data_IF_954923741608
#
_entry.id   IF_954923741608
#
_cell.length_a   1.000
_cell.length_b   1.000
_cell.length_c   1.000
_cell.angle_alpha   90.00
_cell.angle_beta   90.00
_cell.angle_gamma   90.00
#
_symmetry.space_group_name_H-M   'P 1'
#
loop_
_entity.id
_entity.type
_entity.pdbx_description
1 polymer ?
#
# COMPACT_ATOMS: atom_id res chain seq x y z
N UNK A 1 -11.41 6.12 -5.91
CA UNK A 1 -10.65 6.25 -7.16
C UNK A 1 -9.45 7.41 -6.89
N UNK A 2 -8.75 6.70 -7.76
CA UNK A 2 -7.01 7.83 -7.98
C UNK A 2 -7.27 8.48 -8.90
N UNK A 3 -7.37 9.99 -8.06
CA UNK A 3 -7.44 10.73 -9.30
C UNK A 3 -6.58 11.55 -9.92
N UNK A 4 -5.26 11.99 -9.03
CA UNK A 4 -3.58 12.21 -9.40
C UNK A 4 -2.55 11.81 -8.27
N UNK A 5 -1.73 11.58 -8.76
CA UNK A 5 -0.15 10.92 -7.85
C UNK A 5 0.81 12.05 -8.56
N UNK A 6 1.63 12.93 -6.92
CA UNK A 6 2.51 13.91 -7.45
C UNK A 6 3.32 13.66 -6.40
N UNK A 7 4.93 13.95 -6.48
CA UNK A 7 5.91 13.52 -5.07
C UNK A 7 5.01 14.54 -3.90
N UNK A 8 4.75 13.44 -3.05
CA UNK A 8 4.50 13.90 -1.62
C UNK A 8 2.72 13.97 -1.44
N UNK A 9 2.27 13.85 -2.85
CA UNK A 9 0.98 13.81 -3.04
C UNK A 9 0.17 13.07 -3.70
N UNK A 10 -1.03 12.91 -3.31
CA UNK A 10 -2.21 11.73 -4.00
C UNK A 10 -3.86 12.54 -3.55
N UNK A 11 -4.60 12.53 -4.84
CA UNK A 11 -5.77 12.88 -4.44
C UNK A 11 -6.64 11.60 -4.99
N UNK A 12 -7.44 11.34 -3.94
CA UNK A 12 -8.51 10.20 -4.08
C UNK A 12 -9.82 10.06 -3.58
N UNK A 13 -10.92 10.10 -4.09
CA UNK A 13 -11.78 10.63 -4.00
C UNK A 13 -12.16 12.21 -3.36
N UNK A 14 -11.60 12.64 -4.42
CA UNK A 14 -11.31 14.64 -4.44
C UNK A 14 -11.04 15.29 -3.29
N UNK A 15 -10.43 14.00 -2.24
CA UNK A 15 -9.25 14.40 -0.90
C UNK A 15 -7.91 14.25 -1.47
N UNK A 16 -7.63 15.03 -0.67
CA UNK A 16 -5.55 15.32 -0.70
C UNK A 16 -5.56 14.51 -0.09
N UNK A 17 -4.41 13.87 0.13
CA UNK A 17 -3.48 13.16 1.14
C UNK A 17 -2.23 13.69 0.61
N UNK A 18 -1.37 13.47 1.89
CA UNK A 18 0.52 14.50 1.82
C UNK A 18 0.80 12.70 2.63
N UNK A 19 0.72 11.94 3.43
CA UNK A 19 1.18 10.78 3.90
C UNK A 19 0.39 9.78 2.96
N UNK A 20 1.54 8.37 3.54
CA UNK A 20 0.87 7.20 3.22
C UNK A 20 -0.07 6.97 2.93
N UNK A 21 -0.91 6.18 2.55
CA UNK A 21 -2.52 6.35 2.61
C UNK A 21 -3.02 4.32 2.26
N UNK A 22 -4.19 3.65 2.70
CA UNK A 22 -4.06 2.20 2.14
C UNK A 22 -5.68 2.65 1.78
N UNK A 23 -5.61 2.41 0.51
CA UNK A 23 -7.51 2.18 -0.44
C UNK A 23 -7.61 1.19 -0.59
N UNK A 24 -8.83 1.36 -0.22
CA UNK A 24 -9.66 -0.31 -0.28
C UNK A 24 -10.94 0.27 -0.92
N UNK A 25 -11.92 -0.79 -1.36
CA UNK A 25 -13.18 -0.93 -1.48
C UNK A 25 -13.98 -0.16 -0.65
N UNK A 26 -13.50 0.05 0.18
CA UNK A 26 -14.51 0.21 1.64
C UNK A 26 -14.21 1.72 1.98
N UNK A 27 -13.44 2.35 1.37
CA UNK A 27 -12.56 3.97 1.62
C UNK A 27 -10.98 4.15 2.15
N UNK A 28 -10.68 4.70 2.26
CA UNK A 28 -9.38 5.30 2.53
C UNK A 28 -9.16 5.38 3.73
N UNK A 29 -7.72 4.62 4.43
CA UNK A 29 -7.40 4.72 5.28
C UNK A 29 -5.82 5.60 5.34
N UNK A 30 -6.40 6.83 6.13
CA UNK A 30 -5.07 7.59 5.96
C UNK A 30 -4.10 7.88 6.96
N UNK A 31 -4.66 7.41 7.99
CA UNK A 31 -3.82 7.19 9.39
C UNK A 31 -3.01 5.91 9.56
N UNK A 32 -2.31 5.73 8.28
CA UNK A 32 -1.61 4.54 8.60
C UNK A 32 0.09 4.55 9.11
N UNK A 33 0.41 4.13 10.12
CA UNK A 33 1.83 4.03 10.01
C UNK A 33 2.26 2.55 10.51
N UNK A 34 3.72 2.65 9.52
CA UNK A 34 4.49 1.52 9.50
C UNK A 34 4.99 1.19 11.12
N UNK A 35 5.22 0.17 10.90
CA UNK A 35 6.16 -0.35 12.42
C UNK A 35 7.65 0.05 12.45
N UNK A 36 8.09 0.00 11.34
CA UNK A 36 9.60 0.50 10.31
C UNK A 36 9.74 1.51 9.51
N UNK A 37 10.68 2.67 9.63
CA UNK A 37 10.59 3.11 8.48
C UNK A 37 11.19 2.60 7.17
N UNK A 38 10.83 2.96 5.80
CA UNK A 38 10.93 2.48 4.76
C UNK A 38 10.89 1.17 4.79
N UNK A 39 10.24 -0.10 5.64
CA UNK A 39 10.04 -1.79 5.50
C UNK A 39 8.87 -1.70 6.06
N UNK A 40 8.24 -2.78 4.97
CA UNK A 40 6.52 -2.92 4.99
C UNK A 40 6.91 -4.23 5.51
N UNK A 41 6.08 -4.34 6.58
CA UNK A 41 6.18 -5.20 7.55
C UNK A 41 4.51 -6.20 7.20
N UNK A 42 4.28 -7.37 7.30
CA UNK A 42 2.35 -7.92 7.52
C UNK A 42 1.88 -7.27 8.30
N UNK A 43 2.55 -6.89 9.53
CA UNK A 43 1.87 -6.37 10.82
C UNK A 43 1.36 -5.16 10.90
N UNK A 44 2.10 -4.26 9.61
CA UNK A 44 1.12 -2.84 9.11
C UNK A 44 0.12 -3.00 8.62
N UNK A 45 -0.75 -3.91 8.11
CA UNK A 45 -1.54 -4.70 7.43
C UNK A 45 -2.38 -5.59 7.41
N UNK A 46 -2.09 -5.95 9.09
CA UNK A 46 -2.84 -7.20 9.78
C UNK A 46 -4.20 -6.94 9.98
N UNK A 47 -5.24 -5.84 10.22
CA UNK A 47 -6.46 -5.36 10.34
C UNK A 47 -6.93 -5.19 8.87
N UNK A 48 -6.01 -4.63 7.90
CA UNK A 48 -6.78 -4.54 6.54
C UNK A 48 -7.17 -5.93 5.55
N UNK A 49 -6.24 -6.62 5.94
CA UNK A 49 -6.09 -8.02 5.21
C UNK A 49 -7.26 -9.19 5.61
N UNK A 50 -7.41 -9.09 6.96
CA UNK A 50 -8.63 -9.61 7.64
C UNK A 50 -10.03 -8.89 6.95
N UNK A 51 -9.94 -7.68 7.15
CA UNK A 51 -11.34 -7.11 6.86
C UNK A 51 -11.76 -6.99 5.44
N UNK A 52 -10.30 -7.04 4.35
CA UNK A 52 -10.74 -6.94 2.88
C UNK A 52 -10.59 -8.30 2.05
N UNK A 53 -9.76 -8.92 2.57
CA UNK A 53 -9.29 -10.34 2.28
C UNK A 53 -9.40 -10.13 0.70
N UNK A 54 -8.19 -9.23 -0.06
CA UNK A 54 -7.86 -8.70 -1.21
C UNK A 54 -7.26 -10.36 -2.22
N UNK A 55 -7.69 -10.20 -3.45
CA UNK A 55 -7.24 -11.29 -4.22
C UNK A 55 -5.23 -10.71 -4.59
N UNK A 56 -5.73 -9.08 -4.60
CA UNK A 56 -4.38 -8.75 -5.10
C UNK A 56 -4.18 -7.27 -4.15
N UNK A 57 -2.72 -7.68 -3.87
CA UNK A 57 -1.94 -6.35 -2.57
C UNK A 57 -1.28 -5.66 -4.16
N UNK A 58 -1.25 -4.66 -4.40
CA UNK A 58 -0.55 -3.05 -5.06
C UNK A 58 0.21 -2.34 -3.93
N UNK A 59 1.48 -2.33 -4.12
CA UNK A 59 2.29 -1.40 -3.68
C UNK A 59 2.91 -0.67 -3.91
N UNK A 60 2.64 1.02 -3.75
CA UNK A 60 3.36 2.03 -4.28
C UNK A 60 4.62 1.99 -2.93
N UNK A 61 5.47 1.91 -3.79
CA UNK A 61 6.78 2.01 -2.96
C UNK A 61 7.68 3.75 -2.66
N UNK A 62 6.79 4.73 -2.82
CA UNK A 62 6.65 6.04 -3.08
C UNK A 62 7.47 5.99 -4.33
N UNK A 63 8.07 7.28 -4.84
CA UNK A 63 8.79 7.84 -6.42
C UNK A 63 10.15 7.29 -6.40
N UNK A 64 10.79 7.18 -5.37
CA UNK A 64 11.94 6.66 -5.29
C UNK A 64 12.60 5.34 -5.29
N UNK A 65 11.15 4.69 -4.81
CA UNK A 65 11.39 3.56 -4.45
C UNK A 65 12.15 2.75 -3.60
N UNK A 66 12.35 3.69 -2.59
CA UNK A 66 13.27 3.14 -1.61
C UNK A 66 12.52 1.94 -0.51
N UNK A 67 11.39 2.60 -0.35
CA UNK A 67 10.89 0.89 0.45
C UNK A 67 10.47 -0.63 0.02
N UNK A 68 11.29 -0.54 0.96
CA UNK A 68 11.08 -2.45 1.12
C UNK A 68 10.34 -3.26 1.39
N UNK A 69 9.90 -3.96 0.22
CA UNK A 69 8.70 -5.12 0.84
C UNK A 69 9.82 -6.42 0.57
N UNK A 70 10.12 -7.13 2.26
CA UNK A 70 10.78 -7.55 2.19
C UNK A 70 9.86 -9.41 1.15
N UNK A 71 11.29 -10.64 0.82
CA UNK A 71 10.91 -11.77 0.29
C UNK A 71 9.84 -12.60 1.25
N UNK A 72 10.21 -12.23 2.38
CA UNK A 72 9.15 -13.19 3.42
C UNK A 72 7.87 -12.63 3.53
N UNK A 73 7.33 -11.23 3.49
CA UNK A 73 6.34 -10.32 3.14
C UNK A 73 5.24 -10.82 1.81
N UNK A 74 6.39 -11.18 0.66
CA UNK A 74 4.93 -11.88 -0.32
C UNK A 74 5.46 -12.99 -0.33
N UNK A 75 6.04 -14.03 0.12
CA UNK A 75 5.91 -15.72 0.42
C UNK A 75 4.48 -15.20 1.47
N UNK A 76 4.50 -14.81 2.46
CA UNK A 76 3.35 -15.11 3.67
C UNK A 76 1.96 -15.09 3.08
N UNK A 77 1.98 -13.51 2.09
CA UNK A 77 0.57 -13.37 1.08
C UNK A 77 0.44 -14.26 0.56
N UNK A 78 1.53 -14.65 -0.65
CA UNK A 78 1.58 -16.00 -1.90
C UNK A 78 0.60 -16.61 -1.20
N UNK A 79 1.16 -17.38 -0.12
CA UNK A 79 0.65 -18.62 0.68
C UNK A 79 -0.99 -18.03 1.16
N UNK A 80 -1.13 -17.20 1.29
CA UNK A 80 -2.60 -16.94 1.94
C UNK A 80 -3.29 -16.57 0.61
N UNK A 81 -2.64 -16.70 -0.97
CA UNK A 81 -3.49 -16.75 -2.33
C UNK A 81 -3.53 -15.41 -2.45
N UNK A 82 -2.60 -14.25 -2.16
CA UNK A 82 -2.33 -12.76 -2.21
C UNK A 82 -1.12 -12.64 -3.13
N UNK A 83 -1.66 -12.07 -4.35
CA UNK A 83 -1.22 -11.75 -5.48
C UNK A 83 -0.39 -10.09 -5.32
N UNK A 84 1.06 -10.12 -4.97
CA UNK A 84 1.48 -8.94 -4.65
C UNK A 84 2.30 -7.83 -5.40
N UNK A 85 2.10 -7.30 -5.93
CA UNK A 85 2.36 -6.25 -7.40
C UNK A 85 3.03 -4.95 -6.58
N UNK A 86 4.48 -5.10 -6.68
CA UNK A 86 5.04 -3.79 -5.53
C UNK A 86 5.95 -2.68 -7.13
N UNK A 87 5.95 -1.66 -6.97
CA UNK A 87 6.18 -0.70 -8.17
C UNK A 87 6.36 0.37 -7.34
N UNK A 88 7.05 1.13 -8.19
CA UNK A 88 7.48 2.53 -7.62
C UNK A 88 5.43 3.29 -7.95
N UNK A 89 5.64 4.34 -6.81
CA UNK A 89 4.01 4.80 -6.99
C UNK A 89 3.60 5.17 -8.03
N UNK A 90 4.83 5.55 -9.30
CA UNK A 90 4.30 6.49 -10.59
C UNK A 90 3.57 5.36 -11.39
N UNK A 91 4.27 4.08 -11.19
CA UNK A 91 3.83 2.87 -11.89
C UNK A 91 2.09 2.19 -11.12
N UNK A 92 2.17 2.03 -10.04
CA UNK A 92 1.30 1.31 -9.26
C UNK A 92 -0.21 2.09 -9.30
N UNK A 93 0.25 3.46 -9.26
CA UNK A 93 -0.91 4.39 -9.73
C UNK A 93 -1.71 4.77 -11.06
#
# INVERSE_FOLDING_TARGET
>A
MIEAYSFGKIIVNGQTYYQDIIITPKGVRSNWWRKEGHCLHISDLEDVLLETQPEVLVIGKGSSGMMKVPNEFQKTLKAKNIEVIAENTNKAV
#
